data_IF_562386396092
#
_entry.id   IF_562386396092
#
_cell.length_a   1.000
_cell.length_b   1.000
_cell.length_c   1.000
_cell.angle_alpha   90.00
_cell.angle_beta   90.00
_cell.angle_gamma   90.00
#
_symmetry.space_group_name_H-M   'P 1'
#
loop_
_entity.id
_entity.type
_entity.pdbx_description
1 polymer ?
#
# COMPACT_ATOMS: atom_id res chain seq x y z
N UNK A 1 -19.69 -12.48 23.04
CA UNK A 1 -20.45 -11.59 22.34
C UNK A 1 -19.40 -10.23 21.93
N UNK A 2 -18.93 -9.82 22.52
CA UNK A 2 -18.06 -8.77 21.85
C UNK A 2 -17.08 -8.90 21.24
N UNK A 3 -16.41 -9.51 20.97
CA UNK A 3 -15.33 -10.39 20.13
C UNK A 3 -16.18 -10.40 18.25
N UNK A 4 -17.22 -10.81 18.53
CA UNK A 4 -17.99 -11.13 17.07
C UNK A 4 -18.50 -9.44 16.52
N UNK A 5 -19.49 -8.73 17.46
CA UNK A 5 -19.27 -7.10 17.28
C UNK A 5 -18.41 -6.41 16.79
N UNK A 6 -16.86 -6.30 17.37
CA UNK A 6 -15.85 -5.84 17.25
C UNK A 6 -15.93 -6.57 15.62
N UNK A 7 -15.27 -7.88 15.00
CA UNK A 7 -15.43 -8.23 14.08
C UNK A 7 -16.16 -7.35 12.96
N UNK A 8 -17.82 -7.94 13.29
CA UNK A 8 -18.38 -7.22 12.13
C UNK A 8 -18.15 -5.97 12.08
N UNK A 9 -18.23 -4.87 12.83
CA UNK A 9 -18.28 -3.05 12.97
C UNK A 9 -17.04 -3.10 12.19
N UNK A 10 -15.72 -3.60 11.83
CA UNK A 10 -14.59 -3.27 11.52
C UNK A 10 -14.43 -4.09 10.37
N UNK A 11 -15.04 -4.93 9.90
CA UNK A 11 -14.60 -5.84 9.08
C UNK A 11 -16.16 -4.49 7.75
N UNK A 12 -17.08 -4.60 8.20
CA UNK A 12 -18.16 -3.93 7.48
C UNK A 12 -17.72 -2.73 7.07
N UNK A 13 -16.96 -1.52 8.05
CA UNK A 13 -15.89 -0.46 7.84
C UNK A 13 -14.80 -0.82 7.23
N UNK A 14 -14.38 -1.61 7.24
CA UNK A 14 -13.20 -2.04 5.72
C UNK A 14 -13.42 -1.98 4.23
N UNK A 15 -14.40 -2.73 4.64
CA UNK A 15 -15.31 -3.24 2.94
C UNK A 15 -15.36 -1.63 2.73
N UNK A 16 -16.76 -1.07 3.38
CA UNK A 16 -17.44 0.15 2.81
C UNK A 16 -16.31 1.18 2.39
N UNK A 17 -15.28 1.33 3.22
CA UNK A 17 -14.28 2.07 2.94
C UNK A 17 -13.47 1.97 1.65
N UNK A 18 -13.17 0.40 1.91
CA UNK A 18 -12.55 0.33 0.23
C UNK A 18 -13.09 0.63 -1.22
N UNK A 19 -14.51 -0.09 -0.93
CA UNK A 19 -15.41 0.17 -2.08
C UNK A 19 -15.72 1.63 -1.91
N UNK A 20 -15.53 2.56 -1.21
CA UNK A 20 -15.65 4.10 -1.58
C UNK A 20 -14.40 4.83 -2.36
N UNK A 21 -13.50 4.29 -2.07
CA UNK A 21 -11.82 4.65 -2.24
C UNK A 21 -11.71 4.45 -3.93
N UNK A 22 -11.90 2.70 -4.17
CA UNK A 22 -12.22 2.36 -5.11
C UNK A 22 -12.89 2.99 -6.23
N UNK A 23 -14.23 3.03 -5.65
CA UNK A 23 -15.04 4.04 -6.55
C UNK A 23 -14.74 6.05 -6.77
N UNK A 24 -14.29 6.51 -5.94
CA UNK A 24 -13.99 7.68 -6.14
C UNK A 24 -12.50 7.55 -7.13
N UNK A 25 -11.36 6.38 -7.14
CA UNK A 25 -10.51 6.42 -7.88
C UNK A 25 -10.79 6.36 -9.35
N UNK A 26 -12.11 5.51 -9.23
CA UNK A 26 -12.65 4.78 -10.82
C UNK A 26 -13.25 6.44 -11.42
N UNK A 27 -13.83 7.29 -10.36
CA UNK A 27 -14.91 8.36 -10.69
C UNK A 27 -13.58 9.53 -11.44
N UNK A 28 -12.72 9.75 -10.44
CA UNK A 28 -11.74 10.85 -10.74
C UNK A 28 -10.68 9.96 -11.99
N UNK A 29 -10.84 8.82 -12.43
CA UNK A 29 -9.97 8.36 -13.59
C UNK A 29 -10.74 8.35 -14.83
N UNK A 30 -11.99 7.90 -14.83
CA UNK A 30 -13.20 8.24 -15.43
C UNK A 30 -13.44 9.83 -16.26
N UNK A 31 -13.71 10.52 -15.47
CA UNK A 31 -13.87 11.69 -16.08
C UNK A 31 -12.27 12.04 -16.45
N UNK A 32 -11.13 11.95 -15.86
CA UNK A 32 -9.63 12.06 -16.22
C UNK A 32 -9.83 11.73 -18.20
N UNK A 33 -10.00 10.61 -18.25
CA UNK A 33 -9.94 9.94 -19.83
C UNK A 33 -10.39 10.08 -20.94
N UNK A 34 -12.05 10.43 -19.89
CA UNK A 34 -13.24 10.48 -21.18
C UNK A 34 -13.98 11.77 -20.64
N UNK A 35 -14.11 12.67 -19.95
CA UNK A 35 -14.59 13.39 -19.75
C UNK A 35 -16.42 13.29 -19.23
N UNK A 36 -17.05 14.63 -18.92
CA UNK A 36 -18.38 14.07 -18.53
C UNK A 36 -19.15 13.92 -19.86
N UNK A 37 -19.85 13.06 -20.16
CA UNK A 37 -20.60 13.05 -21.52
C UNK A 37 -21.43 11.50 -21.42
N UNK A 38 -22.45 12.07 -22.73
CA UNK A 38 -23.42 10.44 -22.59
C UNK A 38 -22.87 9.06 -22.46
N UNK A 39 -21.76 8.86 -23.28
CA UNK A 39 -20.93 7.55 -23.66
C UNK A 39 -21.09 6.77 -22.53
N UNK A 40 -20.88 7.46 -21.08
CA UNK A 40 -20.35 6.65 -20.04
C UNK A 40 -21.26 6.56 -18.69
N UNK A 41 -22.88 7.03 -18.97
CA UNK A 41 -23.99 7.09 -18.09
C UNK A 41 -23.52 5.90 -17.07
N UNK A 42 -23.35 4.92 -17.94
CA UNK A 42 -23.80 3.87 -16.86
C UNK A 42 -22.37 3.39 -15.73
N UNK A 43 -21.13 3.86 -16.41
CA UNK A 43 -19.49 3.97 -15.44
C UNK A 43 -20.12 4.63 -14.49
N UNK A 44 -20.29 6.24 -14.86
CA UNK A 44 -20.68 7.32 -13.84
C UNK A 44 -21.85 6.87 -12.62
N UNK A 45 -22.56 6.43 -13.30
CA UNK A 45 -24.01 5.80 -12.06
C UNK A 45 -23.61 4.74 -11.61
N UNK A 46 -22.93 3.87 -12.18
CA UNK A 46 -22.24 2.54 -11.06
C UNK A 46 -21.20 3.34 -10.12
N UNK A 47 -20.06 4.03 -10.66
CA UNK A 47 -18.74 4.95 -9.41
C UNK A 47 -19.92 5.45 -8.58
N UNK A 48 -20.86 6.36 -8.82
CA UNK A 48 -21.85 7.57 -7.80
C UNK A 48 -22.71 6.62 -6.87
N UNK A 49 -23.24 5.50 -7.75
CA UNK A 49 -24.16 4.52 -6.51
C UNK A 49 -23.21 3.78 -5.77
N UNK A 50 -22.11 3.20 -5.98
CA UNK A 50 -20.80 2.66 -5.32
C UNK A 50 -20.38 3.67 -3.63
N UNK A 51 -20.05 4.93 -4.42
CA UNK A 51 -19.72 6.26 -2.91
C UNK A 51 -21.34 6.33 -2.63
N UNK A 52 -22.15 6.75 -2.89
CA UNK A 52 -23.60 7.04 -2.54
C UNK A 52 -23.75 6.15 -1.06
N UNK A 53 -23.75 4.59 -1.61
CA UNK A 53 -24.29 3.44 -0.57
C UNK A 53 -22.95 3.33 0.66
N UNK A 54 -21.86 3.19 -0.14
CA UNK A 54 -21.05 3.34 0.78
C UNK A 54 -20.60 3.49 1.34
N UNK A 55 -20.39 4.75 1.25
CA UNK A 55 -19.78 5.65 2.09
C UNK A 55 -20.96 6.23 3.54
N UNK A 56 -22.47 6.54 3.94
CA UNK A 56 -22.92 6.25 4.54
C UNK A 56 -23.08 4.83 5.44
N UNK A 57 -22.59 3.81 5.17
CA UNK A 57 -22.45 2.69 5.36
C UNK A 57 -21.23 2.72 6.39
N UNK A 58 -20.05 3.01 5.37
CA UNK A 58 -19.05 3.08 6.31
C UNK A 58 -18.39 3.97 7.41
N UNK A 59 -19.65 5.42 7.34
CA UNK A 59 -19.39 6.45 8.01
C UNK A 59 -20.28 5.67 9.27
N UNK A 60 -21.33 5.35 9.27
CA UNK A 60 -22.24 4.89 10.92
C UNK A 60 -20.91 3.38 11.51
N UNK A 61 -20.63 2.67 10.68
CA UNK A 61 -20.38 1.72 11.24
C UNK A 61 -18.58 2.23 12.23
N UNK A 62 -17.94 3.20 11.83
CA UNK A 62 -16.83 4.01 12.05
C UNK A 62 -17.08 5.00 13.35
N UNK A 63 -18.21 5.73 12.80
CA UNK A 63 -18.54 6.54 14.16
C UNK A 63 -18.91 5.75 15.15
N UNK A 64 -19.75 4.54 15.35
CA UNK A 64 -20.06 3.66 16.20
C UNK A 64 -18.99 3.32 16.67
N UNK A 65 -17.89 2.27 15.81
CA UNK A 65 -16.58 2.18 16.69
C UNK A 65 -16.17 2.89 17.30
N UNK A 66 -16.08 4.01 16.84
CA UNK A 66 -15.70 5.38 17.81
C UNK A 66 -15.55 6.02 19.08
N UNK A 67 -17.12 5.87 18.77
CA UNK A 67 -17.99 5.59 20.04
C UNK A 67 -18.05 4.94 20.87
N UNK A 68 -17.33 3.88 21.04
CA UNK A 68 -17.28 2.54 21.90
C UNK A 68 -16.07 2.63 22.35
N UNK A 69 -14.91 3.25 21.68
CA UNK A 69 -13.59 3.26 21.97
C UNK A 69 -13.28 4.69 22.72
N UNK A 70 -14.37 5.55 22.74
CA UNK A 70 -14.37 6.88 23.20
C UNK A 70 -14.83 6.82 24.89
N UNK A 71 -15.39 5.74 25.21
CA UNK A 71 -16.09 4.67 26.21
C UNK A 71 -15.44 4.11 27.17
N UNK A 72 -14.25 3.07 26.20
CA UNK A 72 -13.91 2.17 26.66
C UNK A 72 -12.30 1.91 26.41
N UNK A 73 -11.68 2.19 27.56
CA UNK A 73 -10.06 1.73 26.74
C UNK A 73 -9.55 0.41 26.53
N UNK A 74 -10.82 -0.50 27.00
CA UNK A 74 -10.45 -2.33 26.40
C UNK A 74 -10.98 -2.17 24.84
N UNK A 75 -12.01 -1.56 24.52
CA UNK A 75 -12.50 -1.06 23.12
C UNK A 75 -11.13 -0.65 22.11
N UNK A 76 -10.47 -0.06 23.02
CA UNK A 76 -9.22 0.78 22.25
C UNK A 76 -8.20 -0.22 22.11
N UNK A 77 -8.28 -0.34 23.23
CA UNK A 77 -6.48 -1.54 23.62
C UNK A 77 -7.28 -2.96 21.98
N UNK A 78 -8.19 -3.18 22.07
CA UNK A 78 -8.43 -4.60 20.98
C UNK A 78 -7.50 -4.69 19.72
N UNK A 79 -6.97 -5.89 20.02
CA UNK A 79 -6.43 -6.45 18.93
C UNK A 79 -7.12 -6.04 17.15
N UNK A 80 -8.32 -6.31 17.41
CA UNK A 80 -9.34 -6.50 16.23
C UNK A 80 -9.55 -4.92 15.40
N UNK A 81 -8.96 -3.79 16.48
CA UNK A 81 -9.06 -2.66 15.97
C UNK A 81 -7.56 -2.35 15.22
N UNK A 82 -6.52 -2.89 15.95
CA UNK A 82 -5.20 -2.53 15.90
C UNK A 82 -4.96 -3.69 14.27
N UNK A 83 -5.80 -5.08 13.80
CA UNK A 83 -5.59 -5.70 12.87
C UNK A 83 -6.22 -4.86 11.52
N UNK A 84 -7.75 -3.92 11.73
CA UNK A 84 -7.87 -3.58 11.01
C UNK A 84 -7.34 -2.31 10.22
N UNK A 85 -6.69 -0.96 11.03
CA UNK A 85 -6.06 -0.13 10.78
C UNK A 85 -4.65 -0.77 9.98
N UNK A 86 -4.18 -1.54 10.38
CA UNK A 86 -2.95 -2.07 10.04
C UNK A 86 -2.76 -2.76 8.32
N UNK A 87 -4.23 -3.81 8.77
CA UNK A 87 -4.52 -4.51 7.46
C UNK A 87 -4.96 -3.11 6.04
N UNK A 88 -6.14 -2.03 6.90
CA UNK A 88 -6.20 -1.49 5.62
C UNK A 88 -5.21 -0.55 5.59
N UNK A 89 -4.48 -0.26 5.96
CA UNK A 89 -3.17 0.67 5.31
C UNK A 89 -2.41 -0.69 4.38
N UNK A 90 -2.57 -1.37 4.69
CA UNK A 90 -1.53 -2.43 3.52
C UNK A 90 -2.38 -2.54 2.56
N UNK A 91 -3.81 -2.55 2.41
CA UNK A 91 -4.33 -2.73 1.25
C UNK A 91 -4.54 -1.12 0.67
N UNK A 92 -4.29 -0.13 1.00
CA UNK A 92 -3.85 1.12 1.07
C UNK A 92 -2.28 1.28 0.51
N UNK A 93 -1.67 0.69 0.58
CA UNK A 93 -0.25 0.48 0.14
C UNK A 93 -0.02 -0.03 -1.37
N UNK A 94 -0.81 -1.27 -1.08
CA UNK A 94 -0.44 -1.63 -2.92
C UNK A 94 -1.09 -0.64 -3.90
N UNK A 95 -2.09 0.03 -3.98
CA UNK A 95 -2.31 0.75 -5.48
C UNK A 95 -1.44 2.10 -4.87
N UNK A 96 -1.11 2.67 -4.04
CA UNK A 96 -0.19 3.86 -3.49
C UNK A 96 1.58 3.26 -4.48
N UNK A 97 1.69 1.96 -3.94
CA UNK A 97 3.36 1.71 -4.48
C UNK A 97 3.12 1.43 -6.24
N UNK A 98 2.28 0.94 -6.38
CA UNK A 98 1.74 0.66 -7.74
C UNK A 98 1.83 1.79 -8.73
N UNK A 99 0.86 2.57 -8.27
CA UNK A 99 0.70 3.94 -9.67
C UNK A 99 2.18 4.68 -9.34
N UNK A 100 2.94 4.89 -7.57
CA UNK A 100 3.66 5.94 -7.49
C UNK A 100 5.12 4.89 -8.83
N UNK A 101 5.23 3.56 -8.44
CA UNK A 101 6.20 3.22 -9.32
C UNK A 101 5.75 3.30 -10.87
N UNK A 102 4.61 3.01 -11.22
CA UNK A 102 4.29 3.64 -12.33
C UNK A 102 4.62 5.27 -13.37
N UNK A 103 4.12 5.75 -12.19
CA UNK A 103 4.65 7.47 -12.24
C UNK A 103 6.47 7.88 -12.58
N UNK A 104 7.24 6.70 -11.89
CA UNK A 104 8.64 6.55 -11.84
C UNK A 104 9.12 6.03 -13.43
N UNK A 105 8.27 4.89 -13.76
CA UNK A 105 8.45 4.32 -15.00
C UNK A 105 8.22 4.92 -16.22
N UNK A 106 6.59 6.06 -16.12
CA UNK A 106 6.93 6.89 -17.72
C UNK A 106 7.43 7.69 -17.14
N UNK A 107 8.12 8.66 -16.10
CA UNK A 107 9.07 9.66 -16.50
C UNK A 107 10.40 9.03 -16.89
N UNK A 108 10.78 7.65 -16.39
CA UNK A 108 11.58 7.27 -16.98
C UNK A 108 11.91 7.05 -18.21
N UNK A 109 10.39 6.61 -19.03
CA UNK A 109 10.54 5.75 -20.63
C UNK A 109 10.62 7.31 -21.46
N UNK A 110 9.97 8.33 -20.80
CA UNK A 110 10.18 9.69 -21.70
C UNK A 110 11.43 10.24 -21.63
N UNK A 111 12.09 10.11 -20.45
CA UNK A 111 13.62 10.49 -20.37
C UNK A 111 14.57 9.74 -21.21
N UNK A 112 14.19 8.53 -21.29
CA UNK A 112 14.80 7.78 -22.15
C UNK A 112 14.37 7.71 -23.59
N UNK A 113 13.30 8.26 -24.44
CA UNK A 113 13.18 8.60 -25.33
C UNK A 113 12.86 6.62 -25.63
N UNK A 114 12.22 6.16 -24.83
CA UNK A 114 11.24 4.76 -25.18
C UNK A 114 9.65 5.11 -25.56
N UNK A 115 9.32 3.72 -26.12
CA UNK A 115 8.10 3.41 -26.48
C UNK A 115 7.26 3.55 -25.27
N UNK A 116 6.03 4.05 -25.29
CA UNK A 116 4.54 4.25 -24.47
C UNK A 116 3.86 2.87 -24.91
N UNK A 117 3.69 2.24 -23.77
CA UNK A 117 2.71 1.23 -23.88
C UNK A 117 1.16 1.50 -23.60
N UNK A 118 0.44 1.23 -24.90
CA UNK A 118 -0.84 1.44 -24.99
C UNK A 118 -1.97 0.18 -24.50
N UNK A 119 -1.53 -0.30 -23.13
CA UNK A 119 -2.48 -1.22 -22.25
C UNK A 119 -2.59 -0.94 -21.00
N UNK A 120 -3.98 -1.22 -20.52
CA UNK A 120 -3.95 -1.26 -18.98
C UNK A 120 -3.23 -1.91 -18.65
N UNK A 121 -2.55 -1.83 -16.92
CA UNK A 121 -2.58 -0.20 -16.49
C UNK A 121 -1.73 0.56 -16.81
N UNK A 122 -0.69 0.50 -18.26
CA UNK A 122 0.90 1.65 -18.80
C UNK A 122 -0.26 2.61 -19.31
N UNK A 123 -1.48 2.51 -20.01
CA UNK A 123 -1.70 3.84 -20.52
C UNK A 123 -2.30 4.64 -19.34
N UNK A 124 -2.70 4.52 -18.36
CA UNK A 124 -2.94 5.32 -17.48
C UNK A 124 -2.27 6.92 -17.79
N UNK A 125 -3.05 8.07 -17.71
CA UNK A 125 -2.09 9.10 -17.72
C UNK A 125 -1.29 9.52 -16.46
N UNK A 126 -0.78 10.72 -16.15
CA UNK A 126 -0.55 10.94 -14.95
C UNK A 126 -1.17 11.24 -13.68
N UNK A 127 -2.49 12.17 -14.03
CA UNK A 127 -3.55 12.53 -13.34
C UNK A 127 -4.28 11.04 -13.06
N UNK A 128 -4.46 10.16 -13.60
CA UNK A 128 -5.02 8.96 -12.99
C UNK A 128 -4.00 8.37 -12.11
N UNK A 129 -2.45 8.27 -12.01
CA UNK A 129 -1.92 7.94 -11.43
C UNK A 129 -1.67 8.39 -9.74
N UNK A 130 -1.78 10.03 -10.35
CA UNK A 130 -2.17 10.72 -9.08
C UNK A 130 -2.91 10.38 -7.99
N UNK A 131 -3.97 10.38 -8.75
CA UNK A 131 -5.81 10.70 -8.11
C UNK A 131 -5.61 9.01 -7.26
N UNK A 132 -5.22 7.75 -7.59
CA UNK A 132 -4.86 6.73 -6.52
C UNK A 132 -4.16 7.13 -5.63
N UNK A 133 -3.30 7.79 -5.75
CA UNK A 133 -2.15 8.00 -4.67
C UNK A 133 -2.75 8.94 -3.56
N UNK A 134 -3.27 9.94 -3.94
CA UNK A 134 -4.08 11.25 -3.15
C UNK A 134 -5.09 10.30 -2.84
N UNK A 135 -5.86 9.56 -3.34
CA UNK A 135 -7.15 8.95 -2.06
C UNK A 135 -7.10 8.21 -1.56
N UNK A 136 -5.85 7.22 -1.64
CA UNK A 136 -5.58 6.00 -0.21
C UNK A 136 -4.22 6.66 0.28
N UNK A 137 -3.59 7.70 -0.09
CA UNK A 137 -2.96 8.73 0.54
C UNK A 137 -3.38 8.71 1.67
N UNK A 138 -4.75 9.86 1.30
CA UNK A 138 -5.80 10.52 2.51
C UNK A 138 -6.00 9.41 3.77
N UNK A 139 -6.50 8.39 3.28
CA UNK A 139 -7.36 7.35 3.85
C UNK A 139 -6.25 6.86 4.73
N UNK A 140 -5.05 6.27 4.35
CA UNK A 140 -3.98 6.04 4.99
C UNK A 140 -3.26 7.19 6.19
N UNK A 141 -3.00 8.32 5.75
CA UNK A 141 -2.69 9.54 6.90
C UNK A 141 -4.07 9.37 8.01
N UNK A 142 -4.79 9.15 7.33
CA UNK A 142 -6.25 9.38 8.25
C UNK A 142 -6.30 7.99 9.70
N UNK A 143 -5.86 6.69 8.60
CA UNK A 143 -5.72 5.76 9.76
C UNK A 143 -4.24 5.63 10.86
N UNK A 144 -2.94 5.78 10.20
CA UNK A 144 -1.94 6.46 10.47
C UNK A 144 -2.12 7.27 11.46
N UNK A 145 -3.10 8.20 11.66
CA UNK A 145 -2.92 9.26 13.06
C UNK A 145 -3.96 8.55 14.02
N UNK A 146 -4.62 7.73 13.68
CA UNK A 146 -5.64 6.50 14.98
C UNK A 146 -4.58 5.72 15.50
N UNK A 147 -3.75 4.93 14.17
CA UNK A 147 -2.84 3.98 15.28
C UNK A 147 -1.88 5.19 15.90
N UNK A 148 -1.56 6.06 15.79
CA UNK A 148 -0.32 6.95 16.86
C UNK A 148 -1.51 7.66 17.69
N UNK A 149 -2.64 7.71 18.08
CA UNK A 149 -3.25 8.19 19.01
C UNK A 149 -3.55 7.04 20.26
N UNK A 150 -3.61 5.87 19.22
CA UNK A 150 -3.95 4.53 20.15
C UNK A 150 -2.62 4.32 20.66
N UNK A 151 -1.20 4.56 20.04
CA UNK A 151 0.14 4.18 20.70
C UNK A 151 0.10 5.21 21.87
N UNK A 152 -0.04 6.08 21.45
CA UNK A 152 0.46 7.60 23.05
C UNK A 152 -0.88 7.23 23.88
N UNK A 153 -1.55 6.30 24.43
CA UNK A 153 -2.27 5.96 24.79
C UNK A 153 -2.28 4.36 25.76
N UNK A 154 -1.65 3.87 24.73
CA UNK A 154 -1.67 2.56 25.00
C UNK A 154 0.03 1.80 24.90
N UNK A 155 1.38 2.44 24.96
CA UNK A 155 2.43 2.59 24.52
C UNK A 155 3.22 1.29 24.75
N UNK A 156 3.05 0.67 25.67
CA UNK A 156 3.29 -0.69 26.11
C UNK A 156 2.62 -1.91 25.80
N UNK A 157 1.60 -1.80 24.87
CA UNK A 157 0.65 -3.02 24.58
C UNK A 157 1.56 -4.03 23.49
N UNK A 158 2.30 -4.93 23.89
CA UNK A 158 2.60 -5.97 23.50
C UNK A 158 2.34 -6.09 21.61
N UNK A 159 0.68 -6.47 22.04
CA UNK A 159 0.00 -7.08 20.89
C UNK A 159 0.23 -5.68 19.50
N UNK A 160 0.21 -4.30 20.20
CA UNK A 160 0.03 -3.36 19.08
C UNK A 160 1.42 -2.98 18.60
N UNK A 161 2.19 -3.81 19.30
CA UNK A 161 3.96 -3.02 18.42
C UNK A 161 4.33 -4.28 17.88
N UNK A 162 3.99 -5.22 17.99
CA UNK A 162 3.88 -7.28 17.19
C UNK A 162 3.01 -6.54 16.25
N UNK A 163 1.73 -6.15 15.98
CA UNK A 163 1.35 -5.67 14.65
C UNK A 163 2.14 -4.69 13.80
N UNK A 164 2.74 -3.55 14.56
CA UNK A 164 3.69 -2.78 13.86
C UNK A 164 4.49 -3.20 13.39
N UNK A 165 5.62 -3.64 13.75
CA UNK A 165 6.50 -4.41 13.31
C UNK A 165 6.24 -5.89 11.99
N UNK A 166 5.11 -6.28 12.12
CA UNK A 166 4.47 -7.37 11.24
C UNK A 166 4.16 -5.92 9.83
N UNK A 167 3.42 -5.16 10.27
CA UNK A 167 3.14 -4.05 8.93
C UNK A 167 4.32 -3.68 8.27
N UNK A 168 5.83 -3.19 8.94
CA UNK A 168 7.08 -2.27 8.51
C UNK A 168 7.79 -3.63 7.60
N UNK A 169 7.44 -4.89 8.25
CA UNK A 169 8.45 -5.71 7.69
C UNK A 169 7.64 -6.39 6.48
N UNK A 170 6.22 -6.64 6.56
CA UNK A 170 5.99 -6.99 4.97
C UNK A 170 6.04 -5.63 4.12
N UNK A 171 6.05 -4.61 4.21
CA UNK A 171 6.56 -3.12 3.12
C UNK A 171 7.84 -3.25 3.04
N UNK A 172 8.94 -3.55 4.19
CA UNK A 172 10.54 -4.05 3.92
C UNK A 172 10.46 -5.08 2.81
N UNK A 173 9.70 -6.00 3.09
CA UNK A 173 9.38 -7.47 2.72
C UNK A 173 9.19 -6.98 0.78
N UNK A 174 8.26 -5.95 0.39
CA UNK A 174 7.71 -5.80 -0.67
C UNK A 174 8.47 -5.03 -1.38
N UNK A 175 9.18 -3.80 -0.84
CA UNK A 175 10.26 -3.09 -1.14
C UNK A 175 11.51 -3.91 -1.68
N UNK A 176 11.88 -5.07 -0.89
CA UNK A 176 13.29 -6.07 -1.29
C UNK A 176 12.87 -7.09 -2.48
N UNK A 177 11.36 -7.42 -2.58
CA UNK A 177 11.19 -7.92 -3.61
C UNK A 177 11.24 -7.49 -5.04
N UNK A 178 11.05 -6.02 -5.08
CA UNK A 178 10.73 -5.50 -6.12
C UNK A 178 12.23 -4.66 -6.73
N UNK A 179 13.26 -4.30 -5.71
CA UNK A 179 14.83 -4.66 -5.84
C UNK A 179 15.39 -5.76 -6.20
N UNK A 180 15.01 -6.89 -5.94
CA UNK A 180 15.46 -8.08 -6.56
C UNK A 180 14.92 -8.00 -8.08
N UNK A 181 13.56 -8.23 -7.99
CA UNK A 181 13.01 -8.06 -9.72
C UNK A 181 14.04 -7.10 -10.18
N UNK A 182 14.03 -6.08 -9.97
CA UNK A 182 14.31 -4.85 -10.72
C UNK A 182 15.93 -4.93 -11.11
N UNK A 183 16.56 -5.63 -10.43
CA UNK A 183 18.38 -5.71 -10.49
C UNK A 183 18.23 -6.46 -11.52
N UNK A 184 17.42 -8.10 -10.93
CA UNK A 184 17.52 -9.18 -12.29
C UNK A 184 17.25 -8.82 -13.58
N UNK A 185 16.09 -7.50 -13.79
CA UNK A 185 15.40 -7.34 -15.11
C UNK A 185 16.59 -6.38 -15.54
N UNK A 186 17.12 -5.69 -14.53
CA UNK A 186 17.94 -4.75 -15.35
C UNK A 186 19.39 -5.76 -15.91
N UNK A 187 20.04 -6.24 -15.12
CA UNK A 187 20.77 -7.26 -15.65
C UNK A 187 20.08 -8.12 -16.67
N UNK A 188 19.57 -8.41 -17.20
CA UNK A 188 19.22 -8.99 -18.19
C UNK A 188 18.83 -8.23 -19.81
N UNK A 189 18.28 -6.78 -19.59
CA UNK A 189 18.07 -5.70 -20.51
C UNK A 189 19.58 -5.74 -21.16
N UNK A 190 20.84 -4.98 -19.67
CA UNK A 190 21.72 -4.74 -20.14
C UNK A 190 22.33 -5.88 -21.13
N UNK A 191 22.23 -6.88 -20.79
CA UNK A 191 22.99 -8.19 -21.19
C UNK A 191 22.26 -8.11 -22.84
N UNK A 192 21.17 -8.14 -23.31
CA UNK A 192 20.62 -7.97 -24.59
C UNK A 192 21.00 -6.58 -25.70
N UNK A 193 21.35 -5.44 -24.55
CA UNK A 193 21.75 -4.47 -25.66
C UNK A 193 22.74 -4.70 -26.83
N UNK A 194 24.05 -5.39 -26.79
CA UNK A 194 24.21 -5.90 -28.27
C UNK A 194 23.27 -6.49 -29.04
N UNK A 195 21.98 -6.95 -28.87
CA UNK A 195 21.32 -7.83 -29.89
C UNK A 195 20.37 -6.56 -30.64
N UNK A 196 20.72 -5.89 -30.51
CA UNK A 196 19.85 -4.74 -31.12
C UNK A 196 18.42 -4.77 -31.38
N UNK A 197 18.04 -4.98 -29.88
CA UNK A 197 16.60 -5.16 -29.49
C UNK A 197 16.13 -3.81 -28.67
N UNK A 198 14.76 -3.27 -29.15
CA UNK A 198 14.34 -2.14 -28.11
C UNK A 198 14.62 -2.27 -26.35
N UNK A 199 15.60 -1.41 -25.87
CA UNK A 199 15.97 -1.68 -24.74
C UNK A 199 16.08 -0.19 -23.98
N UNK A 200 14.83 1.02 -24.61
CA UNK A 200 14.91 1.86 -23.44
C UNK A 200 14.13 1.63 -22.92
N UNK A 201 12.47 0.99 -23.31
CA UNK A 201 11.61 0.78 -22.15
C UNK A 201 11.52 -0.25 -20.81
N UNK A 202 12.28 -1.53 -21.48
CA UNK A 202 12.60 -2.46 -20.57
C UNK A 202 13.37 -2.10 -19.61
N UNK A 203 14.85 -1.17 -19.81
CA UNK A 203 14.90 -0.36 -18.79
C UNK A 203 14.63 0.27 -17.80
N UNK A 204 13.88 1.19 -18.22
CA UNK A 204 13.19 2.52 -17.46
C UNK A 204 12.36 1.31 -16.52
N UNK A 205 11.71 0.73 -17.04
CA UNK A 205 10.86 -0.36 -16.19
C UNK A 205 11.24 -0.83 -15.03
N UNK A 206 12.60 -1.65 -15.29
CA UNK A 206 13.41 -2.06 -14.44
C UNK A 206 14.35 -1.39 -13.73
N UNK A 207 14.71 -0.27 -13.79
CA UNK A 207 15.13 1.09 -13.02
C UNK A 207 13.61 1.69 -12.44
N UNK A 208 13.01 2.36 -12.65
CA UNK A 208 11.92 2.66 -12.08
C UNK A 208 11.07 1.47 -10.96
N UNK A 209 11.17 0.24 -11.28
CA UNK A 209 11.37 -0.62 -10.14
C UNK A 209 12.42 -1.02 -8.64
N UNK A 210 13.18 -0.90 -9.85
CA UNK A 210 14.78 -0.46 -8.63
C UNK A 210 14.51 0.71 -7.51
N UNK A 211 14.08 1.85 -8.33
CA UNK A 211 14.09 2.85 -7.36
C UNK A 211 12.94 2.89 -6.33
N UNK A 212 11.65 2.61 -6.89
CA UNK A 212 10.63 2.24 -5.97
C UNK A 212 10.74 1.74 -4.61
N UNK A 213 11.21 0.42 -5.60
CA UNK A 213 11.69 -0.98 -4.62
C UNK A 213 12.32 -0.56 -3.09
N UNK A 214 13.35 0.52 -3.62
CA UNK A 214 14.79 1.00 -2.78
C UNK A 214 14.53 1.73 -1.80
N UNK A 215 13.62 3.05 -2.05
CA UNK A 215 12.82 3.62 -1.73
C UNK A 215 12.08 3.18 -0.37
N UNK A 216 10.73 2.33 -0.83
CA UNK A 216 10.73 1.63 0.20
C UNK A 216 10.86 0.96 1.06
N UNK A 217 12.02 -0.23 0.67
CA UNK A 217 12.65 -1.08 1.65
C UNK A 217 13.95 0.07 2.36
N UNK A 218 14.09 0.45 1.69
CA UNK A 218 15.14 1.74 2.86
C UNK A 218 14.52 2.17 4.11
N UNK A 219 12.98 3.13 3.47
CA UNK A 219 12.50 3.52 4.81
C UNK A 219 11.58 2.75 5.58
N UNK A 220 11.34 1.64 5.13
CA UNK A 220 10.34 0.45 6.35
C UNK A 220 11.73 -0.15 7.08
N UNK A 221 12.88 -0.28 6.41
CA UNK A 221 13.95 -0.80 6.87
C UNK A 221 14.55 0.00 8.22
N UNK A 222 15.17 1.04 7.73
CA UNK A 222 15.21 2.34 8.85
C UNK A 222 15.05 2.02 9.98
N UNK A 223 13.77 2.30 9.92
CA UNK A 223 12.39 2.85 10.83
C UNK A 223 12.47 1.07 11.94
N UNK A 224 12.07 -0.23 11.17
CA UNK A 224 12.64 -0.66 12.01
C UNK A 224 14.11 -1.06 12.51
N UNK A 225 15.15 -0.77 12.39
CA UNK A 225 16.37 -0.61 12.96
C UNK A 225 16.27 0.22 13.80
N UNK A 226 15.87 1.14 14.05
CA UNK A 226 15.53 2.82 14.81
C UNK A 226 14.54 2.14 16.40
N UNK A 227 13.59 1.25 15.82
CA UNK A 227 12.89 0.79 16.63
C UNK A 227 14.14 -0.28 17.35
N UNK A 228 14.57 -0.97 16.85
CA UNK A 228 15.50 -2.11 17.39
C UNK A 228 16.42 -1.19 18.51
N UNK A 229 17.41 -0.46 18.15
CA UNK A 229 18.33 0.02 19.00
C UNK A 229 17.88 1.24 19.53
N UNK A 230 16.48 0.98 19.77
CA UNK A 230 16.37 1.78 21.19
C UNK A 230 16.17 1.12 22.29
N UNK A 231 16.68 -0.44 22.51
CA UNK A 231 17.08 -1.34 23.40
C UNK A 231 15.94 -1.42 24.55
N UNK A 232 14.96 -1.51 23.93
CA UNK A 232 13.51 -1.99 24.65
C UNK A 232 13.68 -3.65 24.50
N UNK A 233 13.37 -4.20 25.97
CA UNK A 233 13.53 -5.59 26.10
C UNK A 233 12.29 -6.65 25.13
N UNK A 234 11.21 -5.90 24.65
CA UNK A 234 10.21 -6.47 23.91
C UNK A 234 11.16 -6.16 22.29
N UNK A 235 11.95 -5.46 22.16
CA UNK A 235 12.30 -5.72 20.67
C UNK A 235 13.81 -6.67 20.33
N UNK A 236 14.42 -6.99 21.95
CA UNK A 236 15.37 -8.04 21.86
C UNK A 236 15.57 -9.28 21.59
N UNK A 237 14.00 -9.81 22.37
CA UNK A 237 13.38 -11.09 22.26
C UNK A 237 12.22 -11.38 20.83
N UNK A 238 12.08 -10.16 19.82
CA UNK A 238 11.64 -10.39 18.79
C UNK A 238 12.39 -11.48 17.35
N UNK A 239 12.06 -12.52 17.64
CA UNK A 239 12.06 -13.41 16.52
C UNK A 239 11.70 -13.18 14.51
N UNK A 240 11.04 -11.67 15.25
CA UNK A 240 10.32 -11.59 13.14
C UNK A 240 11.68 -10.56 12.79
N UNK A 241 12.45 -9.98 13.32
CA UNK A 241 13.52 -9.73 12.44
C UNK A 241 14.52 -11.09 12.24
N UNK A 242 14.67 -12.26 12.64
CA UNK A 242 15.25 -13.12 12.18
C UNK A 242 14.28 -14.66 10.96
N UNK A 243 12.83 -13.57 11.19
CA UNK A 243 12.02 -15.05 9.84
C UNK A 243 12.23 -13.58 8.67
N UNK A 244 12.77 -12.15 9.27
CA UNK A 244 12.88 -11.82 7.69
C UNK A 244 14.18 -11.87 7.36
N UNK A 245 15.26 -12.08 8.20
CA UNK A 245 16.27 -11.98 7.28
C UNK A 245 16.85 -13.33 6.26
N UNK A 246 15.80 -14.33 7.65
CA UNK A 246 15.63 -15.96 6.19
C UNK A 246 14.63 -15.54 5.17
N UNK A 247 13.95 -14.63 5.10
CA UNK A 247 12.80 -14.61 4.52
C UNK A 247 13.13 -13.89 3.52
N UNK A 248 14.40 -12.90 3.58
CA UNK A 248 15.15 -12.06 2.78
C UNK A 248 16.20 -13.06 2.13
N UNK A 249 17.00 -13.89 2.63
CA UNK A 249 17.55 -14.69 1.99
C UNK A 249 16.92 -15.89 1.50
N UNK A 250 15.92 -16.11 1.47
CA UNK A 250 15.10 -17.02 0.63
C UNK A 250 14.72 -16.34 -0.65
N UNK A 251 13.76 -14.88 -0.53
CA UNK A 251 14.11 -14.49 -1.71
C UNK A 251 14.94 -13.89 -2.77
N UNK A 252 16.05 -13.59 -1.89
CA UNK A 252 17.43 -13.88 -2.72
C UNK A 252 17.45 -14.95 -3.70
N UNK A 253 17.35 -16.04 -2.77
CA UNK A 253 17.95 -17.35 -3.25
C UNK A 253 16.74 -17.83 -4.01
N UNK A 254 15.72 -17.61 -4.39
CA UNK A 254 14.61 -18.43 -5.68
C UNK A 254 15.19 -17.44 -6.63
N UNK A 255 15.30 -15.65 -6.48
CA UNK A 255 15.37 -15.15 -7.56
C UNK A 255 16.46 -15.44 -8.14
N UNK A 256 17.59 -15.72 -7.94
CA UNK A 256 19.21 -15.92 -8.14
C UNK A 256 18.74 -17.47 -9.27
N UNK A 257 17.83 -18.00 -9.19
CA UNK A 257 17.13 -19.15 -10.05
C UNK A 257 16.97 -18.75 -11.02
N UNK A 258 15.67 -17.93 -11.30
CA UNK A 258 15.11 -17.31 -12.61
C UNK A 258 16.28 -15.98 -13.29
#
# INVERSE_FOLDING_TARGET
MLTVRRIYLYLVAAISLSVVAWSVIGLIRLILSEGIGEGQIIGLATLLAAIIVGLPIFLFHWLMAQRLTARNVEEQGSIIRRIYFVGLMLVGAAPILSNLYRLVDDGLVLLLGGMQRDYYPYSLSVGEHVAAVLVWGVVWIYLWRQVEADNRLLPTLETHLTIHRLYLLILALAGLIMVTWGAVGLIQSLLQLPSGVTWRTPIADDMAQLLTGTAIWVGHWTLLQRAFLSGQPAEERSVLRKVYLYLAVFVYSVMAVF
#
